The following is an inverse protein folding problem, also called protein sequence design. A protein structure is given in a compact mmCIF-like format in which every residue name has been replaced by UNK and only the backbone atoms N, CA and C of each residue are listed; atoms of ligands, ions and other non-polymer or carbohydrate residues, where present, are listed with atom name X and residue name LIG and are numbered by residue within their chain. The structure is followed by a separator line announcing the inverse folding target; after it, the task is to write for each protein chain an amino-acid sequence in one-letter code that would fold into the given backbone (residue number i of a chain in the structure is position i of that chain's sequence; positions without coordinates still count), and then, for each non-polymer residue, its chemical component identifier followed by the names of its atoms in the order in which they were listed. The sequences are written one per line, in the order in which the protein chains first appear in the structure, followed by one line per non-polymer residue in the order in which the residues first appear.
data_IF_943780722426
#
_entry.id   IF_943780722426
#
_cell.length_a   1.000
_cell.length_b   1.000
_cell.length_c   1.000
_cell.angle_alpha   90.00
_cell.angle_beta   90.00
_cell.angle_gamma   90.00
#
_symmetry.space_group_name_H-M   'P 1'
#
loop_
_entity.id
_entity.type
_entity.pdbx_description
1 polymer ?
#
# COMPACT_ATOMS: atom_id res chain seq x y z
N UNK A 1 13.73 22.03 2.40
CA UNK A 1 15.11 21.02 1.68
C UNK A 1 14.50 21.54 -0.10
N UNK A 2 13.49 21.47 -0.90
CA UNK A 2 13.90 21.81 -2.01
C UNK A 2 14.47 23.18 -2.68
N UNK A 3 13.38 24.16 -1.79
CA UNK A 3 13.69 25.91 -1.50
C UNK A 3 15.18 25.93 -1.77
N UNK A 4 15.94 25.35 -0.59
CA UNK A 4 17.39 25.67 0.03
C UNK A 4 17.87 25.23 -1.49
N UNK A 5 17.82 24.25 -2.13
CA UNK A 5 18.48 23.25 -3.76
C UNK A 5 18.33 24.56 -4.48
N UNK A 6 16.69 25.23 -4.32
CA UNK A 6 16.70 26.85 -5.68
C UNK A 6 17.54 27.47 -5.43
N UNK A 7 17.76 27.99 -4.27
CA UNK A 7 18.21 29.10 -3.52
C UNK A 7 19.73 28.83 -4.05
N UNK A 8 20.62 27.88 -3.34
CA UNK A 8 22.04 27.77 -3.66
C UNK A 8 22.23 27.21 -5.55
N UNK A 9 21.47 26.95 -6.34
CA UNK A 9 21.31 26.86 -7.43
C UNK A 9 21.52 28.23 -8.01
N UNK A 10 20.82 28.75 -8.20
CA UNK A 10 20.56 30.23 -8.47
C UNK A 10 21.66 31.08 -8.06
N UNK A 11 22.15 30.91 -6.76
CA UNK A 11 23.33 31.89 -6.04
C UNK A 11 24.49 31.25 -6.53
N UNK A 12 24.66 30.40 -6.93
CA UNK A 12 26.00 30.25 -7.80
C UNK A 12 26.43 29.91 -9.41
N UNK A 13 24.94 29.54 -9.85
CA UNK A 13 24.89 29.13 -11.70
C UNK A 13 24.21 30.87 -12.31
N UNK A 14 23.64 32.06 -11.60
CA UNK A 14 23.00 32.70 -12.16
C UNK A 14 23.00 33.75 -11.50
N UNK A 15 23.89 33.91 -10.57
CA UNK A 15 23.33 35.65 -10.09
C UNK A 15 24.85 36.20 -9.85
N UNK A 16 25.36 37.22 -10.88
CA UNK A 16 26.55 37.88 -10.30
C UNK A 16 26.75 38.81 -8.48
N UNK A 17 27.73 38.82 -8.13
CA UNK A 17 28.12 39.12 -7.24
C UNK A 17 27.33 40.15 -6.45
N UNK A 18 26.61 41.35 -7.17
CA UNK A 18 26.53 42.23 -6.40
C UNK A 18 24.37 41.47 -6.59
N UNK A 19 23.94 41.20 -7.37
CA UNK A 19 22.32 40.52 -7.82
C UNK A 19 22.03 39.62 -6.71
N UNK A 20 22.95 38.76 -5.60
CA UNK A 20 22.77 38.19 -4.56
C UNK A 20 21.80 38.79 -3.36
N UNK A 21 22.32 39.68 -3.00
CA UNK A 21 21.27 40.54 -2.09
C UNK A 21 20.32 40.82 -2.19
N UNK A 22 20.16 40.98 -2.90
CA UNK A 22 18.79 41.26 -3.80
C UNK A 22 17.70 40.09 -3.92
N UNK A 23 18.44 38.90 -4.60
CA UNK A 23 17.38 37.92 -4.85
C UNK A 23 17.45 37.52 -3.42
N UNK A 24 18.29 37.74 -2.19
CA UNK A 24 18.01 36.72 -1.20
C UNK A 24 17.01 37.20 -0.04
N UNK A 25 16.72 38.29 -0.65
CA UNK A 25 15.63 38.95 0.17
C UNK A 25 14.14 38.72 -0.21
N UNK A 26 14.29 38.60 -1.53
CA UNK A 26 12.74 38.72 -2.49
C UNK A 26 12.70 37.65 -2.64
N UNK A 27 13.40 36.22 -2.27
CA UNK A 27 13.62 34.79 -2.50
C UNK A 27 12.35 34.25 -2.14
N UNK A 28 11.80 34.83 -1.14
CA UNK A 28 10.76 33.91 0.00
C UNK A 28 9.42 34.58 -0.37
N UNK A 29 9.51 35.48 -1.40
CA UNK A 29 8.21 35.99 -1.75
C UNK A 29 7.95 35.19 -3.15
N UNK A 30 9.27 35.20 -3.83
CA UNK A 30 8.80 34.58 -5.38
C UNK A 30 8.94 32.83 -5.93
N UNK A 31 9.48 32.08 -4.72
CA UNK A 31 9.44 30.95 -4.29
C UNK A 31 8.52 30.49 -3.14
N UNK A 32 7.88 29.78 -2.93
CA UNK A 32 6.83 28.98 -2.44
C UNK A 32 6.32 27.59 -2.25
N UNK A 33 6.97 26.71 -1.00
CA UNK A 33 6.27 25.78 -1.61
C UNK A 33 5.25 25.16 -0.96
N UNK A 34 4.51 24.31 -1.69
CA UNK A 34 2.88 23.60 -1.19
C UNK A 34 3.03 22.57 -1.37
N UNK A 35 2.19 21.38 -0.73
CA UNK A 35 1.96 20.10 -0.72
C UNK A 35 0.37 19.93 -0.82
N UNK A 36 -0.12 19.43 -2.12
CA UNK A 36 -0.83 18.91 -2.80
C UNK A 36 -1.53 17.29 -2.44
N UNK A 37 -2.40 17.41 -1.57
CA UNK A 37 -2.68 15.89 -1.09
C UNK A 37 -3.70 15.17 -2.94
N UNK A 38 -3.95 14.48 -3.17
CA UNK A 38 -4.12 13.68 -4.58
C UNK A 38 -4.85 12.95 -4.57
N UNK A 39 -5.27 12.83 -2.64
CA UNK A 39 -6.16 11.58 -2.73
C UNK A 39 -7.44 11.89 -2.28
N UNK A 40 -8.74 12.27 -2.60
CA UNK A 40 -9.80 12.70 -2.13
C UNK A 40 -10.04 11.99 -0.56
N UNK A 41 -9.77 11.21 0.05
CA UNK A 41 -9.81 9.84 1.02
C UNK A 41 -8.94 10.65 2.22
N UNK A 42 -8.24 11.34 1.82
CA UNK A 42 -6.97 11.51 3.10
C UNK A 42 -7.69 12.44 3.75
N UNK A 43 -7.77 12.22 5.34
CA UNK A 43 -8.11 12.48 6.63
C UNK A 43 -6.52 12.91 7.25
N UNK A 44 -6.70 13.93 6.94
CA UNK A 44 -5.55 14.84 7.71
C UNK A 44 -5.66 15.89 9.54
N UNK A 45 -5.51 14.96 10.23
CA UNK A 45 -5.62 15.88 11.62
C UNK A 45 -4.61 16.82 11.89
N UNK A 46 -5.41 18.15 11.23
CA UNK A 46 -4.13 19.43 12.02
C UNK A 46 -4.26 20.26 12.97
N UNK A 47 -5.17 19.64 13.68
CA UNK A 47 -5.60 20.33 15.38
C UNK A 47 -4.03 21.11 16.06
N UNK A 48 -3.46 20.05 15.73
CA UNK A 48 -1.91 20.67 16.68
C UNK A 48 -1.33 21.04 15.50
N UNK A 49 -0.94 21.36 14.38
CA UNK A 49 -0.55 21.75 13.58
C UNK A 49 -0.18 23.25 13.39
N UNK A 50 1.03 23.53 13.35
CA UNK A 50 1.38 24.86 12.99
C UNK A 50 1.08 25.87 12.11
N UNK A 51 0.57 27.01 12.25
CA UNK A 51 0.04 27.87 11.12
C UNK A 51 0.48 27.98 9.96
N UNK A 52 2.32 28.69 9.98
CA UNK A 52 2.52 27.97 8.55
C UNK A 52 2.35 26.46 7.56
N UNK A 53 1.83 25.65 8.91
CA UNK A 53 2.02 24.10 8.23
C UNK A 53 0.97 24.15 7.66
N UNK A 54 -0.13 24.83 8.26
CA UNK A 54 -1.66 24.43 8.10
C UNK A 54 -1.91 25.46 6.43
N UNK A 55 -1.14 26.34 6.04
CA UNK A 55 -1.71 27.41 5.43
C UNK A 55 -0.80 26.39 3.88
N UNK A 56 0.10 25.52 4.26
CA UNK A 56 0.73 25.04 2.98
C UNK A 56 0.44 23.69 2.37
N UNK A 57 -0.54 23.15 3.20
CA UNK A 57 -0.93 21.87 2.95
C UNK A 57 -2.48 22.08 2.52
N UNK A 58 -2.86 21.81 0.91
CA UNK A 58 -3.97 21.92 0.34
C UNK A 58 -4.61 20.58 -0.30
N UNK A 59 -5.87 20.42 -0.40
CA UNK A 59 -6.35 19.54 -1.49
C UNK A 59 -6.37 19.81 -2.80
N UNK A 60 -6.28 18.52 -3.40
CA UNK A 60 -6.38 18.88 -4.96
C UNK A 60 -6.92 20.09 -5.74
N UNK A 61 -8.27 20.07 -5.17
CA UNK A 61 -9.88 20.52 -5.89
C UNK A 61 -9.19 22.24 -4.84
N UNK A 62 -8.20 21.97 -4.30
CA UNK A 62 -7.91 23.86 -3.99
C UNK A 62 -6.65 24.52 -4.53
N UNK A 63 -5.84 23.42 -5.39
CA UNK A 63 -4.87 24.67 -6.60
C UNK A 63 -5.25 25.44 -7.35
N UNK A 64 -6.35 25.10 -7.97
CA UNK A 64 -6.27 26.07 -8.77
C UNK A 64 -6.63 27.30 -7.72
N UNK A 65 -7.39 27.67 -7.25
CA UNK A 65 -7.91 28.33 -6.27
C UNK A 65 -6.88 28.85 -5.68
N UNK A 66 -5.90 28.58 -5.15
CA UNK A 66 -4.82 28.60 -4.59
C UNK A 66 -3.80 29.60 -5.30
N UNK A 67 -3.26 28.98 -6.53
CA UNK A 67 -2.34 29.62 -7.96
C UNK A 67 -3.41 31.12 -8.43
N UNK A 68 -4.42 31.24 -8.28
CA UNK A 68 -5.27 32.30 -8.69
C UNK A 68 -5.05 33.33 -7.78
N UNK A 69 -5.29 33.15 -6.74
CA UNK A 69 -5.18 33.89 -5.42
C UNK A 69 -3.67 34.29 -5.49
N UNK A 70 -2.57 33.51 -5.20
CA UNK A 70 -1.42 34.04 -5.38
C UNK A 70 -1.16 34.62 -6.39
N UNK A 71 -1.58 34.64 -7.80
CA UNK A 71 -0.73 35.68 -8.86
C UNK A 71 -1.55 36.75 -8.46
N UNK A 72 -2.84 37.06 -8.08
CA UNK A 72 -3.53 38.51 -7.99
C UNK A 72 -3.02 39.05 -6.59
N UNK A 73 -2.01 38.72 -6.03
CA UNK A 73 -1.76 39.18 -4.87
C UNK A 73 -0.34 39.46 -5.18
N UNK A 74 0.41 38.92 -6.13
CA UNK A 74 1.89 39.29 -6.77
C UNK A 74 1.71 40.48 -7.77
N UNK A 75 2.21 41.47 -7.34
CA UNK A 75 2.37 42.83 -8.28
C UNK A 75 3.66 42.71 -9.33
N UNK A 76 4.29 41.86 -8.89
CA UNK A 76 5.48 41.21 -10.39
C UNK A 76 5.05 40.33 -11.45
N UNK A 77 4.74 40.73 -12.53
CA UNK A 77 4.41 40.18 -13.59
C UNK A 77 6.17 40.21 -14.13
N UNK A 78 6.42 38.53 -14.35
CA UNK A 78 7.72 38.23 -15.24
C UNK A 78 7.68 38.52 -16.73
N UNK A 79 8.17 39.07 -17.69
CA UNK A 79 8.06 39.26 -18.61
C UNK A 79 8.64 37.96 -19.74
N UNK A 80 7.83 37.27 -20.45
CA UNK A 80 7.93 36.13 -20.98
C UNK A 80 9.79 36.00 -21.89
N UNK A 81 10.07 36.68 -21.79
CA UNK A 81 11.84 37.07 -22.11
C UNK A 81 12.52 36.06 -20.88
N UNK A 82 11.92 36.86 -19.43
CA UNK A 82 12.44 36.87 -18.36
C UNK A 82 12.24 34.86 -18.08
N UNK A 83 10.95 34.35 -17.87
CA UNK A 83 10.60 33.64 -17.71
C UNK A 83 11.39 32.47 -19.05
N UNK A 84 11.58 32.40 -20.10
CA UNK A 84 12.39 31.55 -21.02
C UNK A 84 13.69 31.26 -20.19
N UNK A 85 14.44 32.45 -20.24
CA UNK A 85 15.59 32.29 -19.42
C UNK A 85 15.90 31.51 -18.62
N UNK A 86 14.74 31.82 -17.55
CA UNK A 86 14.07 30.66 -16.29
C UNK A 86 14.35 29.85 -16.37
N UNK A 87 13.96 28.95 -17.58
CA UNK A 87 13.06 27.91 -18.07
C UNK A 87 14.62 27.00 -18.55
N UNK A 88 15.00 28.13 -19.62
CA UNK A 88 16.21 27.44 -20.25
C UNK A 88 17.53 27.44 -18.85
N UNK A 89 17.45 28.03 -18.44
CA UNK A 89 18.80 28.18 -16.84
C UNK A 89 18.14 26.40 -16.17
N UNK A 90 16.98 26.07 -15.80
CA UNK A 90 16.62 25.20 -15.04
C UNK A 90 17.27 23.89 -15.84
N UNK A 91 16.95 23.55 -17.55
CA UNK A 91 17.28 22.61 -18.17
C UNK A 91 18.86 22.48 -18.37
N UNK A 92 19.63 23.68 -18.35
CA UNK A 92 21.96 23.78 -18.09
C UNK A 92 21.39 23.23 -16.67
N UNK A 93 20.62 23.07 -16.07
CA UNK A 93 21.29 22.74 -14.69
C UNK A 93 20.94 21.09 -14.39
N UNK A 94 20.09 21.06 -15.11
CA UNK A 94 19.65 19.29 -15.25
C UNK A 94 20.76 18.70 -15.36
N UNK A 95 21.02 17.97 -14.33
CA UNK A 95 21.94 17.07 -13.73
C UNK A 95 21.25 15.42 -13.84
N UNK A 96 20.95 14.77 -15.13
CA UNK A 96 20.27 13.04 -14.70
C UNK A 96 21.05 12.68 -13.94
N UNK A 97 20.11 12.30 -12.30
CA UNK A 97 21.05 11.37 -11.96
C UNK A 97 21.13 9.95 -12.34
N UNK A 98 22.92 10.43 -12.49
CA UNK A 98 23.40 8.70 -13.26
C UNK A 98 23.71 8.13 -11.76
N UNK A 99 22.84 7.69 -11.04
CA UNK A 99 22.95 6.44 -10.86
C UNK A 99 23.13 5.10 -11.35
N UNK A 100 24.58 4.99 -11.94
CA UNK A 100 24.64 3.63 -12.79
C UNK A 100 24.77 2.48 -11.91
N UNK A 101 23.86 2.19 -11.45
CA UNK A 101 23.01 0.73 -11.52
C UNK A 101 23.72 -0.39 -12.67
N UNK A 102 23.98 0.15 -13.55
CA UNK A 102 24.47 -1.08 -14.69
C UNK A 102 26.14 -1.60 -14.61
N UNK A 103 26.71 -0.48 -13.53
CA UNK A 103 28.23 -0.83 -13.48
C UNK A 103 28.31 -1.96 -11.98
N UNK A 104 27.38 -1.45 -11.35
CA UNK A 104 27.48 -2.69 -10.20
C UNK A 104 26.73 -3.98 -10.81
N UNK A 105 25.61 -4.16 -11.39
CA UNK A 105 25.05 -5.27 -12.09
C UNK A 105 25.67 -5.74 -13.72
N UNK A 106 26.47 -5.52 -14.12
CA UNK A 106 27.52 -5.98 -15.19
C UNK A 106 28.86 -6.85 -14.35
N UNK A 107 29.31 -6.47 -13.45
CA UNK A 107 30.41 -6.88 -12.41
C UNK A 107 29.08 -8.39 -11.85
N UNK A 108 27.85 -8.61 -11.73
CA UNK A 108 27.06 -9.63 -11.40
C UNK A 108 26.73 -10.61 -12.51
N UNK A 109 26.32 -9.84 -13.71
CA UNK A 109 25.96 -11.06 -14.97
C UNK A 109 27.54 -11.78 -15.02
N UNK A 110 28.47 -11.41 -15.48
CA UNK A 110 29.53 -11.94 -15.58
C UNK A 110 29.79 -13.17 -14.79
N UNK A 111 29.43 -13.95 -14.03
CA UNK A 111 29.44 -14.70 -12.42
C UNK A 111 28.37 -15.30 -12.93
N UNK A 112 26.72 -15.13 -13.87
CA UNK A 112 26.06 -16.05 -14.20
C UNK A 112 26.18 -16.53 -15.71
N UNK A 113 26.86 -16.27 -16.30
CA UNK A 113 27.05 -16.92 -17.69
C UNK A 113 27.72 -18.55 -17.52
N UNK A 114 28.04 -18.46 -16.58
CA UNK A 114 28.99 -19.38 -16.69
C UNK A 114 27.68 -20.85 -16.24
N UNK A 115 26.60 -20.34 -15.61
CA UNK A 115 25.39 -21.30 -15.15
C UNK A 115 24.36 -21.64 -16.41
N UNK A 116 24.38 -20.89 -17.25
CA UNK A 116 23.01 -20.57 -18.04
C UNK A 116 23.41 -21.65 -19.42
N UNK A 117 24.81 -21.93 -19.48
CA UNK A 117 25.14 -22.92 -20.72
C UNK A 117 24.99 -24.09 -20.27
N UNK A 118 24.59 -24.38 -19.29
CA UNK A 118 24.28 -25.86 -19.05
C UNK A 118 22.29 -26.15 -18.73
N UNK A 119 21.95 -25.06 -19.15
CA UNK A 119 20.69 -25.42 -19.15
C UNK A 119 19.77 -25.62 -20.62
N UNK A 120 20.70 -25.06 -21.87
CA UNK A 120 19.79 -25.43 -23.14
C UNK A 120 20.12 -26.97 -23.25
N UNK A 121 20.47 -27.56 -22.96
CA UNK A 121 20.87 -28.97 -23.21
C UNK A 121 19.98 -30.36 -22.22
N UNK A 122 18.92 -30.21 -22.35
CA UNK A 122 18.00 -31.36 -21.91
C UNK A 122 16.55 -30.44 -22.49
N UNK A 123 16.35 -30.81 -23.28
CA UNK A 123 14.54 -30.70 -23.70
C UNK A 123 14.23 -32.50 -23.32
N UNK A 124 14.05 -32.72 -22.00
CA UNK A 124 12.78 -33.65 -21.71
C UNK A 124 11.35 -33.43 -20.96
N UNK A 125 10.84 -34.01 -21.85
CA UNK A 125 9.53 -33.66 -21.33
C UNK A 125 9.59 -34.42 -19.83
N UNK A 126 9.75 -33.84 -18.93
CA UNK A 126 9.78 -34.41 -17.33
C UNK A 126 7.73 -34.47 -17.01
N UNK A 127 7.05 -35.61 -16.96
CA UNK A 127 5.59 -35.75 -16.37
C UNK A 127 6.37 -35.52 -14.54
N UNK A 128 5.60 -34.87 -13.99
CA UNK A 128 6.09 -34.35 -12.56
C UNK A 128 4.93 -35.22 -12.09
N UNK A 129 5.56 -36.77 -11.51
CA UNK A 129 5.01 -37.36 -10.47
C UNK A 129 5.16 -36.45 -8.84
N UNK A 130 3.83 -36.97 -7.98
CA UNK A 130 4.10 -36.14 -6.23
C UNK A 130 5.06 -36.35 -5.84
N UNK A 131 6.32 -35.88 -5.52
CA UNK A 131 6.66 -35.91 -4.35
C UNK A 131 7.19 -35.19 -3.80
N UNK A 132 7.06 -34.48 -2.19
CA UNK A 132 7.29 -33.67 -1.39
C UNK A 132 8.83 -33.14 -1.06
N UNK A 133 8.32 -31.57 -1.18
CA UNK A 133 9.67 -30.63 -0.82
C UNK A 133 9.53 -30.66 0.22
N UNK A 134 10.88 -29.48 1.20
CA UNK A 134 10.85 -29.49 2.50
C UNK A 134 10.35 -27.97 2.72
N UNK A 135 9.24 -28.30 4.06
CA UNK A 135 8.56 -26.94 4.33
C UNK A 135 9.84 -25.84 4.97
N UNK A 136 9.80 -24.60 4.47
CA UNK A 136 10.37 -24.03 5.17
C UNK A 136 10.06 -23.35 6.74
N UNK A 137 10.59 -24.02 7.71
CA UNK A 137 10.47 -23.32 8.83
C UNK A 137 10.41 -22.48 9.65
N UNK A 138 9.48 -21.53 8.41
CA UNK A 138 9.45 -20.12 9.54
C UNK A 138 7.87 -19.69 9.08
N UNK A 139 6.91 -19.52 10.03
CA UNK A 139 5.83 -19.22 10.24
C UNK A 139 5.71 -17.37 10.13
N UNK A 140 5.66 -17.27 9.12
CA UNK A 140 5.60 -15.75 8.48
C UNK A 140 4.03 -15.51 8.85
N UNK A 141 3.75 -15.38 10.01
CA UNK A 141 1.69 -14.77 9.85
C UNK A 141 2.08 -13.58 9.12
N UNK A 142 1.34 -13.55 7.99
CA UNK A 142 0.89 -12.84 7.32
C UNK A 142 -0.40 -11.51 7.31
N UNK A 143 -0.28 -10.77 8.45
CA UNK A 143 -1.12 -10.26 9.19
C UNK A 143 -1.79 -9.15 8.35
N UNK A 144 -1.54 -8.99 7.32
CA UNK A 144 -2.23 -7.84 6.05
C UNK A 144 -1.32 -7.64 5.16
N UNK A 145 -1.97 -7.58 3.53
CA UNK A 145 -1.37 -7.44 2.36
C UNK A 145 -0.48 -6.29 1.97
N UNK A 146 -0.95 -5.35 2.94
CA UNK A 146 0.10 -4.08 2.78
C UNK A 146 0.95 -4.15 3.79
N UNK A 147 1.52 -4.74 4.38
CA UNK A 147 2.55 -4.32 5.13
C UNK A 147 3.89 -5.04 4.82
N UNK A 148 3.43 -5.98 3.46
CA UNK A 148 4.77 -6.45 2.79
C UNK A 148 5.68 -5.49 1.89
N UNK A 149 7.03 -4.95 2.44
CA UNK A 149 7.79 -4.45 1.75
C UNK A 149 8.96 -5.19 1.49
N UNK A 150 9.32 -4.83 0.33
CA UNK A 150 10.39 -5.36 -0.67
C UNK A 150 11.81 -5.53 0.41
N UNK A 151 12.26 -4.97 1.80
CA UNK A 151 13.45 -4.81 1.98
C UNK A 151 14.15 -5.87 1.99
N UNK A 152 13.67 -7.01 1.92
CA UNK A 152 14.64 -8.38 1.95
C UNK A 152 14.88 -9.10 0.77
N UNK A 153 14.56 -8.13 -0.38
CA UNK A 153 14.53 -8.64 -1.49
C UNK A 153 16.24 -8.10 -1.99
N UNK A 154 17.43 -8.81 -2.49
CA UNK A 154 18.65 -8.17 -2.39
C UNK A 154 19.61 -8.31 -3.89
N UNK A 155 18.17 -9.41 -4.40
CA UNK A 155 18.98 -9.79 -5.87
C UNK A 155 17.92 -10.60 -6.64
N UNK A 156 17.90 -10.60 -7.94
CA UNK A 156 17.57 -11.31 -8.73
C UNK A 156 16.65 -12.67 -8.27
N UNK A 157 17.56 -13.41 -7.73
CA UNK A 157 17.08 -14.71 -7.37
C UNK A 157 15.56 -14.64 -6.02
N UNK A 158 16.11 -13.46 -5.14
CA UNK A 158 15.24 -13.41 -4.43
C UNK A 158 13.75 -13.08 -4.80
N UNK A 159 14.19 -11.73 -5.87
CA UNK A 159 12.65 -11.70 -6.88
C UNK A 159 12.08 -12.95 -6.98
N UNK A 160 12.57 -14.00 -7.90
CA UNK A 160 11.72 -14.96 -8.11
C UNK A 160 11.70 -16.11 -7.13
N UNK A 161 12.19 -16.26 -5.79
CA UNK A 161 11.54 -17.10 -4.80
C UNK A 161 10.84 -16.34 -4.52
N UNK A 162 10.46 -14.93 -4.06
CA UNK A 162 9.45 -14.35 -3.65
C UNK A 162 8.10 -13.88 -4.39
N UNK A 163 8.55 -14.08 -5.87
CA UNK A 163 7.14 -14.09 -6.91
C UNK A 163 6.63 -16.01 -6.58
N UNK A 164 7.22 -16.76 -6.50
CA UNK A 164 6.62 -18.10 -6.30
C UNK A 164 6.22 -18.16 -4.99
N UNK A 165 7.24 -18.04 -4.08
CA UNK A 165 6.10 -17.85 -2.57
C UNK A 165 5.19 -17.83 -2.31
N UNK A 166 5.24 -16.24 -3.45
CA UNK A 166 3.92 -15.31 -3.37
C UNK A 166 2.55 -16.25 -3.91
N UNK A 167 2.69 -16.03 -5.15
CA UNK A 167 1.91 -17.23 -6.05
C UNK A 167 1.26 -18.34 -5.30
N UNK A 168 2.21 -18.92 -4.88
CA UNK A 168 1.85 -20.39 -4.19
C UNK A 168 1.16 -20.49 -2.71
N UNK A 169 1.09 -19.11 -2.26
CA UNK A 169 0.69 -18.63 -0.89
C UNK A 169 -0.99 -18.16 -0.89
N UNK A 170 -1.04 -17.57 -2.19
CA UNK A 170 -2.31 -16.77 -2.45
C UNK A 170 -3.17 -18.10 -2.94
N UNK A 171 -2.68 -19.10 -3.66
CA UNK A 171 -3.10 -19.95 -4.52
C UNK A 171 -4.04 -21.26 -2.77
N UNK A 172 -3.33 -21.62 -2.26
CA UNK A 172 -3.38 -22.37 -1.05
C UNK A 172 -4.05 -21.54 -0.25
N UNK A 173 -4.39 -20.24 -0.11
CA UNK A 173 -5.02 -19.00 0.68
C UNK A 173 -6.39 -19.23 0.06
N UNK A 174 -6.60 -19.37 -1.39
CA UNK A 174 -7.60 -19.16 -2.46
C UNK A 174 -8.75 -20.65 -2.57
N UNK A 175 -7.82 -21.62 -2.46
CA UNK A 175 -7.76 -23.15 -2.61
C UNK A 175 -8.49 -23.11 -4.28
N UNK A 176 -7.57 -22.52 -4.80
CA UNK A 176 -7.48 -22.52 -6.56
C UNK A 176 -7.11 -23.00 -7.28
N UNK A 177 -6.97 -23.85 -8.05
CA UNK A 177 -6.20 -25.14 -9.42
C UNK A 177 -6.32 -24.18 -10.36
N UNK A 178 -5.72 -23.58 -11.06
CA UNK A 178 -5.48 -22.92 -12.09
C UNK A 178 -3.97 -23.13 -13.44
N UNK A 179 -4.52 -22.61 -14.36
CA UNK A 179 -3.40 -23.31 -15.50
C UNK A 179 -2.28 -22.64 -15.84
N UNK A 180 -1.99 -21.44 -15.16
CA UNK A 180 -0.79 -20.15 -15.71
C UNK A 180 0.04 -20.02 -15.06
N UNK A 181 0.43 -20.84 -13.63
CA UNK A 181 1.22 -20.91 -13.08
C UNK A 181 2.22 -19.83 -13.23
N UNK A 182 3.30 -20.93 -14.70
CA UNK A 182 4.19 -20.17 -15.10
C UNK A 182 4.37 -18.78 -15.60
N UNK A 183 3.17 -18.30 -16.76
CA UNK A 183 3.15 -17.06 -16.58
C UNK A 183 2.70 -15.97 -16.15
N UNK A 184 2.09 -16.12 -14.96
CA UNK A 184 1.47 -15.79 -13.46
C UNK A 184 2.91 -15.08 -12.65
N UNK A 185 3.93 -16.31 -12.27
CA UNK A 185 4.85 -16.04 -11.58
C UNK A 185 5.85 -15.52 -12.94
N UNK A 186 5.88 -15.10 -14.17
CA UNK A 186 6.63 -14.51 -15.01
C UNK A 186 6.11 -13.02 -14.72
N UNK A 187 4.53 -13.21 -14.87
CA UNK A 187 4.19 -11.50 -14.83
C UNK A 187 4.49 -10.79 -13.24
N UNK A 188 5.11 -11.72 -12.21
CA UNK A 188 4.56 -11.12 -10.76
C UNK A 188 6.17 -10.82 -11.03
N UNK A 189 7.31 -11.74 -11.03
CA UNK A 189 8.62 -11.79 -11.35
C UNK A 189 9.19 -10.13 -12.26
N UNK A 190 8.68 -9.88 -13.21
CA UNK A 190 8.84 -8.61 -13.77
C UNK A 190 8.16 -7.80 -13.13
N UNK A 191 7.01 -7.74 -12.47
CA UNK A 191 6.48 -6.83 -12.28
C UNK A 191 7.21 -6.22 -10.81
N UNK A 192 7.63 -7.05 -10.03
CA UNK A 192 8.55 -7.11 -8.91
C UNK A 192 9.62 -6.37 -8.85
N UNK A 193 10.61 -7.25 -9.86
CA UNK A 193 11.66 -6.60 -10.62
C UNK A 193 11.73 -4.78 -10.92
N UNK A 194 10.77 -4.49 -11.69
CA UNK A 194 10.42 -2.97 -11.92
C UNK A 194 10.46 -2.40 -10.79
N UNK A 195 9.81 -2.66 -9.78
CA UNK A 195 9.47 -1.84 -8.68
C UNK A 195 10.60 -1.86 -7.31
N UNK A 196 11.30 -3.34 -7.51
CA UNK A 196 12.71 -3.33 -6.81
C UNK A 196 13.83 -2.61 -7.50
N UNK A 197 13.66 -2.56 -8.92
CA UNK A 197 14.72 -1.14 -9.86
C UNK A 197 14.89 -0.25 -9.75
N UNK A 198 13.23 0.41 -9.59
CA UNK A 198 13.22 1.80 -10.41
C UNK A 198 11.78 2.28 -9.54
N UNK A 199 11.90 1.87 -8.34
CA UNK A 199 10.56 2.82 -7.82
C UNK A 199 11.29 3.25 -6.24
N UNK A 200 10.85 4.50 -5.98
CA UNK A 200 11.25 4.42 -4.67
C UNK A 200 10.66 3.78 -3.39
N UNK A 201 12.01 3.95 -2.49
CA UNK A 201 11.71 2.82 -1.30
C UNK A 201 10.71 2.47 -0.52
N UNK A 202 9.81 3.91 -0.75
CA UNK A 202 8.48 3.73 -0.12
C UNK A 202 7.41 3.16 -0.88
N UNK A 203 7.73 3.06 -2.21
CA UNK A 203 6.78 2.60 -2.87
C UNK A 203 7.01 0.92 -3.10
N UNK A 204 8.31 0.28 -2.91
CA UNK A 204 8.81 -1.23 -3.01
C UNK A 204 7.66 -2.04 -1.92
N UNK A 205 6.91 -1.68 -2.04
CA UNK A 205 5.83 -2.72 -1.50
C UNK A 205 4.62 -3.46 -2.30
N UNK A 206 3.59 -4.51 -1.88
CA UNK A 206 2.95 -5.25 -2.23
C UNK A 206 1.72 -4.19 -2.51
N UNK A 207 1.45 -3.06 -1.84
CA UNK A 207 0.09 -2.01 -2.23
C UNK A 207 0.65 -1.55 -3.76
N UNK A 208 2.18 -1.28 -3.97
CA UNK A 208 2.15 -0.71 -5.77
C UNK A 208 2.39 -1.95 -6.49
N UNK A 209 2.23 -2.96 -6.22
CA UNK A 209 2.73 -3.82 -7.85
C UNK A 209 0.75 -4.60 -7.60
N UNK A 210 -0.02 -4.46 -6.39
CA UNK A 210 -1.21 -4.48 -6.89
C UNK A 210 -2.22 -3.25 -7.88
N UNK A 211 -1.70 -1.92 -7.25
CA UNK A 211 -1.68 -1.45 -8.30
C UNK A 211 -1.46 -1.03 -9.98
N UNK A 212 -0.13 -1.65 -10.12
CA UNK A 212 0.46 -1.84 -11.07
C UNK A 212 -0.67 -3.09 -11.69
N UNK A 213 -0.59 -3.98 -11.37
CA UNK A 213 -1.77 -5.02 -11.30
C UNK A 213 -3.20 -4.95 -11.67
N UNK A 214 -3.39 -3.29 -11.21
CA UNK A 214 -4.88 -3.36 -11.53
C UNK A 214 -4.75 -1.98 -12.95
N UNK A 215 -3.92 -1.26 -13.12
CA UNK A 215 -3.20 -0.43 -13.97
C UNK A 215 -2.45 -1.49 -15.72
N UNK A 216 -2.73 -3.01 -15.19
CA UNK A 216 -2.39 -3.81 -16.51
C UNK A 216 -3.79 -4.72 -17.24
N UNK A 217 -4.92 -4.04 -16.74
CA UNK A 217 -5.94 -4.27 -16.90
C UNK A 217 -6.71 -4.30 -18.65
N UNK A 218 -6.35 -5.39 -19.01
CA UNK A 218 -6.31 -5.30 -20.38
C UNK A 218 -7.59 -4.55 -21.03
N UNK A 219 -8.05 -3.19 -21.33
CA UNK A 219 -9.16 -2.76 -21.96
C UNK A 219 -9.72 -2.72 -23.67
N UNK A 220 -9.89 -3.83 -24.14
CA UNK A 220 -9.92 -4.10 -25.77
C UNK A 220 -11.34 -3.43 -26.09
N UNK A 221 -11.19 -2.01 -25.98
CA UNK A 221 -11.71 -1.46 -26.84
C UNK A 221 -11.38 -0.11 -28.18
N UNK A 222 -9.89 -0.52 -27.93
CA UNK A 222 -9.41 0.08 -29.25
C UNK A 222 -7.62 -0.84 -30.15
N UNK A 223 -7.58 -0.82 -30.79
CA UNK A 223 -6.59 -1.72 -31.60
C UNK A 223 -5.31 -0.91 -31.07
N UNK A 224 -5.25 0.44 -30.85
CA UNK A 224 -4.41 1.19 -30.37
C UNK A 224 -4.04 1.48 -28.94
N UNK A 225 -4.68 1.48 -28.35
CA UNK A 225 -4.61 1.15 -26.67
C UNK A 225 -3.68 0.51 -25.94
N UNK A 226 -2.13 1.84 -25.89
CA UNK A 226 -1.35 0.75 -24.61
C UNK A 226 -2.00 1.16 -23.37
N UNK A 227 -1.90 -0.02 -23.18
CA UNK A 227 -2.07 0.30 -21.18
C UNK A 227 -0.40 1.12 -20.60
N UNK A 228 -0.61 1.66 -19.28
CA UNK A 228 0.04 2.65 -18.54
C UNK A 228 0.74 1.82 -18.06
N UNK A 229 1.20 0.63 -18.18
CA UNK A 229 1.59 -0.72 -17.70
C UNK A 229 3.21 -0.68 -18.51
N UNK A 230 2.02 -1.10 -19.94
CA UNK A 230 3.26 -1.11 -21.43
C UNK A 230 3.95 -0.09 -21.55
N UNK A 231 3.47 1.20 -21.13
CA UNK A 231 4.05 2.67 -21.54
C UNK A 231 5.58 2.20 -20.70
N UNK A 232 5.52 2.10 -19.43
CA UNK A 232 6.71 1.97 -18.42
C UNK A 232 7.37 0.96 -19.33
N UNK A 233 7.03 0.04 -19.30
CA UNK A 233 8.33 -0.73 -19.96
C UNK A 233 8.89 -0.55 -20.93
N UNK A 234 7.97 -0.17 -22.35
CA UNK A 234 8.60 0.49 -23.52
C UNK A 234 9.68 1.55 -23.35
N UNK A 235 9.52 2.16 -22.24
CA UNK A 235 10.40 3.41 -21.51
C UNK A 235 11.73 2.68 -21.05
N UNK A 236 11.33 1.81 -20.01
CA UNK A 236 12.19 1.12 -19.87
C UNK A 236 13.40 0.35 -20.42
N UNK A 237 12.76 -0.17 -21.53
CA UNK A 237 13.19 -0.95 -22.88
C UNK A 237 14.19 0.00 -23.14
N UNK A 238 13.75 1.02 -23.94
CA UNK A 238 14.58 2.20 -24.42
C UNK A 238 15.39 2.57 -23.56
N UNK A 239 15.38 2.88 -22.45
CA UNK A 239 16.76 3.07 -22.03
C UNK A 239 18.07 2.00 -21.71
N UNK A 240 17.19 0.67 -20.96
CA UNK A 240 18.17 -0.45 -21.20
C UNK A 240 17.37 -1.60 -21.26
N UNK A 241 17.41 -2.42 -22.90
CA UNK A 241 16.64 -3.31 -23.43
C UNK A 241 17.22 -4.84 -22.78
N UNK A 242 17.83 -4.80 -21.86
CA UNK A 242 18.66 -5.92 -21.08
C UNK A 242 18.54 -6.13 -19.78
N UNK A 243 16.87 -4.57 -19.32
CA UNK A 243 16.74 -4.99 -17.73
C UNK A 243 16.39 -5.95 -17.36
N UNK A 244 16.56 -6.66 -16.18
CA UNK A 244 15.59 -7.64 -15.59
C UNK A 244 14.44 -7.48 -15.99
N UNK A 245 13.55 -6.31 -15.56
CA UNK A 245 12.32 -6.47 -15.81
C UNK A 245 11.50 -6.39 -17.41
N UNK A 246 12.47 -6.10 -18.01
CA UNK A 246 12.01 -5.72 -18.91
C UNK A 246 12.31 -7.45 -20.02
N UNK A 247 13.16 -8.46 -19.72
CA UNK A 247 13.46 -9.59 -20.35
C UNK A 247 12.28 -10.18 -19.63
N UNK A 248 11.92 -10.11 -18.25
CA UNK A 248 10.79 -10.77 -17.67
C UNK A 248 9.23 -10.49 -18.63
N UNK A 249 9.23 -9.25 -18.39
CA UNK A 249 7.59 -9.26 -19.14
C UNK A 249 7.86 -9.49 -20.66
N UNK A 250 9.12 -9.45 -21.62
CA UNK A 250 9.13 -10.50 -22.59
C UNK A 250 9.20 -12.03 -22.74
N UNK A 251 9.48 -12.76 -21.58
CA UNK A 251 9.05 -13.78 -21.73
C UNK A 251 7.99 -13.93 -20.97
N UNK A 252 6.84 -13.21 -20.45
CA UNK A 252 5.45 -13.08 -19.56
C UNK A 252 5.01 -12.95 -21.51
N UNK A 253 4.95 -12.46 -22.00
CA UNK A 253 4.19 -11.95 -23.30
C UNK A 253 4.17 -12.62 -23.99
N UNK A 254 5.67 -13.59 -24.27
CA UNK A 254 5.93 -14.92 -25.44
C UNK A 254 5.16 -15.88 -24.27
N UNK A 255 5.02 -16.24 -23.54
CA UNK A 255 4.35 -17.49 -22.84
C UNK A 255 2.75 -17.29 -23.19
N UNK A 256 2.45 -15.80 -22.22
CA UNK A 256 0.91 -15.93 -22.32
C UNK A 256 0.35 -15.83 -23.88
N UNK A 257 1.08 -15.14 -24.91
CA UNK A 257 0.54 -14.66 -26.00
C UNK A 257 -1.09 -14.39 -26.18
N UNK A 258 -1.79 -14.59 -26.86
CA UNK A 258 -3.26 -14.52 -26.89
C UNK A 258 -4.41 -14.47 -25.55
N UNK A 259 -3.46 -15.03 -24.10
CA UNK A 259 -3.96 -15.75 -23.41
C UNK A 259 -3.39 -14.71 -22.04
N UNK A 260 -2.55 -13.55 -22.41
CA UNK A 260 -2.16 -12.67 -21.49
C UNK A 260 -3.04 -11.89 -20.52
N UNK A 261 -4.30 -11.31 -21.24
CA UNK A 261 -5.78 -11.06 -20.45
C UNK A 261 -6.37 -11.92 -19.60
N UNK A 262 -6.04 -13.00 -19.67
CA UNK A 262 -6.92 -14.08 -18.85
C UNK A 262 -5.91 -14.25 -17.57
N UNK A 263 -4.64 -14.34 -17.70
CA UNK A 263 -3.61 -14.07 -16.62
C UNK A 263 -3.66 -13.22 -16.00
N UNK A 264 -3.46 -11.93 -16.41
CA UNK A 264 -3.73 -11.01 -15.75
C UNK A 264 -5.18 -10.69 -15.01
N UNK A 265 -6.60 -10.95 -15.69
CA UNK A 265 -7.47 -11.17 -14.81
C UNK A 265 -7.78 -12.25 -13.81
N UNK A 266 -6.91 -13.25 -14.32
CA UNK A 266 -6.49 -14.22 -12.77
C UNK A 266 -5.94 -13.85 -11.69
N UNK A 267 -4.96 -13.30 -12.08
CA UNK A 267 -4.01 -12.35 -10.80
C UNK A 267 -5.03 -11.59 -10.42
N UNK A 268 -5.70 -10.64 -10.39
CA UNK A 268 -6.89 -9.62 -10.36
C UNK A 268 -7.58 -10.84 -8.85
N UNK A 269 -8.18 -11.58 -9.57
CA UNK A 269 -8.94 -12.69 -9.15
C UNK A 269 -8.54 -13.19 -7.78
N UNK A 270 -7.22 -13.72 -7.72
CA UNK A 270 -6.31 -13.93 -6.93
C UNK A 270 -6.50 -13.31 -6.27
N UNK A 271 -5.67 -11.92 -6.08
CA UNK A 271 -5.01 -11.04 -5.12
C UNK A 271 -6.53 -10.53 -4.46
N UNK A 272 -7.07 -10.25 -5.58
CA UNK A 272 -8.99 -9.68 -4.44
C UNK A 272 -9.49 -10.56 -3.79
N UNK A 273 -9.66 -12.35 -3.90
CA UNK A 273 -10.10 -13.40 -3.24
C UNK A 273 -9.12 -13.16 -1.89
N UNK A 274 -8.10 -13.15 -2.02
CA UNK A 274 -6.42 -13.25 -1.18
C UNK A 274 -7.02 -11.80 0.11
N UNK A 275 -7.37 -10.95 -0.85
CA UNK A 275 -7.91 -9.67 -0.01
C UNK A 275 -8.61 -10.11 1.10
N UNK A 276 -9.74 -10.39 0.53
CA UNK A 276 -10.97 -10.90 1.37
C UNK A 276 -10.86 -11.55 2.54
N UNK A 277 -10.26 -13.06 2.12
CA UNK A 277 -9.44 -13.97 2.97
C UNK A 277 -8.90 -13.71 4.06
N UNK A 278 -8.13 -12.81 3.69
CA UNK A 278 -7.10 -12.28 4.91
C UNK A 278 -7.73 -11.34 5.70
N UNK A 279 -8.67 -10.48 5.32
CA UNK A 279 -9.44 -9.67 5.98
C UNK A 279 -10.34 -10.34 6.88
N UNK A 280 -10.81 -11.34 6.66
CA UNK A 280 -12.17 -12.58 6.76
C UNK A 280 -11.23 -13.43 8.16
N UNK A 281 -10.01 -13.76 7.60
CA UNK A 281 -9.04 -14.67 8.68
C UNK A 281 -8.51 -13.86 9.61
N UNK A 282 -8.13 -12.41 9.83
CA UNK A 282 -7.79 -11.54 10.55
C UNK A 282 -8.67 -11.37 11.88
N UNK A 283 -10.15 -11.43 11.33
CA UNK A 283 -11.14 -11.41 11.99
C UNK A 283 -11.11 -12.41 13.28
N UNK A 284 -10.62 -13.56 12.97
CA UNK A 284 -10.49 -14.96 13.93
C UNK A 284 -9.87 -14.05 15.34
N UNK A 285 -9.20 -12.97 15.67
CA UNK A 285 -8.71 -11.95 16.96
C UNK A 285 -9.53 -11.01 16.92
N UNK A 286 -9.64 -10.23 15.96
CA UNK A 286 -10.60 -8.59 15.89
C UNK A 286 -11.65 -8.60 16.11
N UNK A 287 -12.80 -9.94 15.80
CA UNK A 287 -14.64 -9.73 15.73
C UNK A 287 -14.40 -10.32 17.05
N UNK A 288 -13.22 -10.93 17.82
CA UNK A 288 -13.76 -11.04 19.51
C UNK A 288 -13.33 -9.93 20.35
N UNK A 289 -12.38 -8.45 19.64
CA UNK A 289 -12.42 -7.62 20.24
C UNK A 289 -13.83 -6.56 20.21
N UNK A 290 -13.96 -6.48 18.94
CA UNK A 290 -15.18 -5.72 18.18
C UNK A 290 -16.84 -6.26 19.08
N UNK A 291 -16.68 -7.05 18.44
CA UNK A 291 -18.12 -7.40 19.44
C UNK A 291 -18.15 -7.59 20.90
N UNK A 292 -16.66 -7.35 21.85
CA UNK A 292 -16.98 -7.46 22.78
C UNK A 292 -16.92 -6.09 23.45
N UNK A 293 -16.49 -5.44 22.31
CA UNK A 293 -16.38 -3.53 22.47
C UNK A 293 -18.12 -3.17 22.53
N UNK A 294 -18.79 -3.75 21.40
CA UNK A 294 -20.28 -3.71 21.08
C UNK A 294 -21.29 -3.76 22.49
N UNK A 295 -20.58 -5.50 23.03
CA UNK A 295 -21.40 -5.52 24.21
C UNK A 295 -20.89 -4.95 25.09
N UNK A 296 -19.98 -4.05 25.22
CA UNK A 296 -19.40 -3.40 26.37
C UNK A 296 -20.63 -2.87 26.34
N UNK A 297 -20.83 -2.19 25.12
CA UNK A 297 -21.40 -0.58 24.88
C UNK A 297 -22.92 -0.81 25.03
N UNK A 298 -23.67 -2.02 24.57
CA UNK A 298 -24.26 -2.09 24.66
C UNK A 298 -25.06 -2.95 26.28
N UNK A 299 -24.44 -3.15 27.07
CA UNK A 299 -24.29 -3.70 28.31
C UNK A 299 -24.04 -2.27 29.21
N UNK A 300 -23.18 -1.64 29.19
CA UNK A 300 -23.28 0.04 29.28
C UNK A 300 -25.00 1.00 29.11
N UNK A 301 -25.35 0.91 27.67
CA UNK A 301 -26.40 1.22 27.17
C UNK A 301 -27.22 1.41 28.27
N UNK A 302 -27.84 -0.53 28.53
CA UNK A 302 -28.55 -0.89 28.83
C UNK A 302 -28.61 -0.84 30.24
N UNK A 303 -27.81 -0.59 31.24
CA UNK A 303 -27.30 -0.29 32.70
C UNK A 303 -27.67 1.38 32.97
N UNK A 304 -27.58 1.89 31.81
CA UNK A 304 -27.79 3.98 31.83
C UNK A 304 -29.42 4.13 31.59
N UNK A 305 -30.09 2.98 31.14
CA UNK A 305 -31.58 2.97 30.84
C UNK A 305 -32.27 2.60 31.77
N UNK A 306 -31.89 1.31 32.37
CA UNK A 306 -32.35 0.83 33.76
C UNK A 306 -32.23 1.45 34.73
N UNK A 307 -31.05 2.65 34.86
CA UNK A 307 -30.93 2.78 36.03
C UNK A 307 -31.83 4.52 35.82
N UNK A 308 -32.41 5.55 34.76
CA UNK A 308 -33.12 6.03 34.90
C UNK A 308 -34.48 5.75 35.06
N UNK A 309 -34.84 4.26 34.93
CA UNK A 309 -36.09 3.85 34.80
C UNK A 309 -36.71 3.77 36.61
N UNK A 310 -35.55 3.02 36.97
CA UNK A 310 -35.39 3.25 38.25
C UNK A 310 -35.27 4.21 39.11
N UNK A 311 -34.78 5.06 38.54
CA UNK A 311 -34.54 6.45 39.32
C UNK A 311 -33.40 6.21 40.31
N UNK A 312 -32.29 4.91 40.57
CA UNK A 312 -31.17 5.02 41.11
C UNK A 312 -29.76 4.86 39.98
N UNK A 313 -28.61 5.00 40.65
CA UNK A 313 -27.55 5.46 39.87
C UNK A 313 -27.29 4.12 39.34
N UNK A 314 -26.41 4.19 37.83
CA UNK A 314 -26.28 3.06 37.13
C UNK A 314 -25.47 1.56 37.87
N UNK A 315 -24.46 2.40 38.44
CA UNK A 315 -23.26 1.18 38.83
C UNK A 315 -24.35 -0.05 40.37
N UNK A 316 -25.42 0.34 40.43
CA UNK A 316 -26.61 -0.67 41.39
C UNK A 316 -27.13 -1.63 40.52
N UNK A 317 -27.13 -1.36 39.59
CA UNK A 317 -27.68 -2.13 38.43
C UNK A 317 -26.58 -3.69 38.23
N UNK A 318 -25.81 -2.76 38.15
CA UNK A 318 -24.21 -3.91 38.05
C UNK A 318 -22.69 -2.88 37.87
N UNK A 319 -22.02 -3.33 38.58
CA UNK A 319 -20.38 -2.46 38.85
C UNK A 319 -19.67 -3.28 37.36
N UNK A 320 -18.71 -2.18 37.20
CA UNK A 320 -17.98 -2.87 35.92
C UNK A 320 -17.28 -3.66 36.35
N UNK A 321 -16.81 -4.08 37.40
CA UNK A 321 -16.01 -5.80 37.58
C UNK A 321 -16.74 -6.80 36.99
N UNK A 322 -18.26 -6.35 37.47
CA UNK A 322 -19.54 -7.53 37.27
C UNK A 322 -19.64 -7.84 35.82
N UNK A 323 -19.47 -6.45 35.38
CA UNK A 323 -19.56 -6.71 33.70
C UNK A 323 -18.48 -7.02 32.65
N UNK A 324 -17.37 -6.90 33.68
CA UNK A 324 -15.66 -8.05 33.37
C UNK A 324 -16.17 -9.54 33.52
N UNK A 325 -16.74 -10.10 34.67
CA UNK A 325 -17.12 -11.31 35.11
C UNK A 325 -18.24 -11.97 33.64
N UNK A 326 -19.25 -11.02 33.66
CA UNK A 326 -20.30 -11.39 32.68
C UNK A 326 -19.73 -11.53 31.48
N UNK A 327 -18.47 -11.16 30.93
CA UNK A 327 -17.86 -11.00 29.24
C UNK A 327 -17.09 -12.30 29.38
N UNK A 328 -16.30 -12.54 30.88
CA UNK A 328 -15.06 -13.87 30.88
C UNK A 328 -15.84 -15.14 30.78
N UNK A 329 -17.13 -14.95 31.70
CA UNK A 329 -18.21 -16.41 31.83
C UNK A 329 -19.36 -16.71 30.48
N UNK A 330 -19.24 -15.76 29.71
CA UNK A 330 -20.65 -15.41 28.69
C UNK A 330 -21.76 -16.77 28.82
N UNK A 331 -22.45 -16.46 29.96
CA UNK A 331 -23.45 -17.26 30.44
C UNK A 331 -24.99 -17.35 29.43
N UNK A 332 -24.73 -18.48 28.99
CA UNK A 332 -26.45 -18.60 28.01
C UNK A 332 -27.56 -19.08 28.79
N UNK A 333 -27.98 -19.06 30.33
CA UNK A 333 -28.88 -19.43 30.96
C UNK A 333 -29.13 -18.81 32.08
N UNK A 334 -30.09 -18.92 32.93
CA UNK A 334 -29.88 -17.69 33.98
C UNK A 334 -29.78 -18.59 34.86
N UNK A 335 -29.25 -19.64 35.23
CA UNK A 335 -28.67 -20.47 36.41
C UNK A 335 -27.26 -20.46 35.90
N UNK A 336 -26.71 -20.10 34.57
CA UNK A 336 -25.09 -19.73 34.21
C UNK A 336 -24.97 -18.16 35.18
N UNK A 337 -25.85 -17.05 34.84
CA UNK A 337 -25.90 -16.44 35.40
C UNK A 337 -25.87 -15.90 36.62
N UNK A 338 -26.03 -16.86 37.82
CA UNK A 338 -25.92 -17.10 38.94
C UNK A 338 -24.45 -17.18 39.52
N UNK A 339 -23.94 -17.86 38.77
CA UNK A 339 -22.60 -17.99 39.24
C UNK A 339 -21.59 -16.54 38.54
N UNK A 340 -21.96 -15.58 38.22
CA UNK A 340 -21.35 -14.40 37.85
C UNK A 340 -21.60 -13.45 39.17
N UNK A 341 -20.63 -13.05 39.73
CA UNK A 341 -20.04 -12.43 40.82
C UNK A 341 -20.81 -11.25 40.82
N UNK A 342 -21.83 -11.28 41.65
CA UNK A 342 -23.09 -10.30 42.29
C UNK A 342 -24.18 -9.87 41.73
N UNK A 343 -24.16 -11.43 41.02
CA UNK A 343 -25.85 -11.55 40.07
C UNK A 343 -26.43 -12.74 41.04
N UNK A 344 -27.22 -12.19 41.89
CA UNK A 344 -27.92 -12.30 43.28
C UNK A 344 -29.25 -13.12 42.28
N UNK A 345 -29.87 -14.37 42.84
CA UNK A 345 -31.75 -14.15 42.40
C UNK A 345 -32.57 -12.71 41.89
N UNK A 346 -32.58 -12.04 43.16
CA UNK A 346 -33.15 -10.90 42.67
C UNK A 346 -32.94 -10.62 41.50
N UNK A 347 -31.69 -10.14 41.12
CA UNK A 347 -31.30 -9.27 39.60
C UNK A 347 -31.27 -10.35 38.80
N UNK A 348 -30.71 -11.71 38.68
CA UNK A 348 -30.97 -12.49 37.44
C UNK A 348 -32.86 -12.44 37.23
N UNK A 349 -33.69 -12.59 37.97
CA UNK A 349 -34.96 -12.77 37.95
C UNK A 349 -35.19 -10.98 37.24
N UNK A 350 -34.63 -10.05 37.95
CA UNK A 350 -35.17 -8.55 37.35
C UNK A 350 -34.63 -8.21 35.71
N UNK A 351 -33.43 -8.84 35.66
CA UNK A 351 -32.41 -8.16 34.17
C UNK A 351 -31.39 -9.02 33.95
N UNK A 352 -32.04 -11.02 33.86
CA UNK A 352 -31.52 -11.52 33.59
C UNK A 352 -31.79 -11.91 31.62
N UNK A 353 -33.13 -11.71 31.36
CA UNK A 353 -33.37 -11.64 30.11
C UNK A 353 -32.80 -11.05 28.84
N UNK A 354 -33.00 -9.86 29.37
CA UNK A 354 -32.78 -8.83 28.65
C UNK A 354 -30.92 -8.59 28.92
N UNK A 355 -29.80 -8.58 29.42
CA UNK A 355 -28.44 -9.43 29.59
C UNK A 355 -28.21 -10.55 28.38
N UNK A 356 -28.89 -11.22 28.83
CA UNK A 356 -28.72 -12.70 27.70
C UNK A 356 -29.00 -12.22 26.76
N UNK A 357 -29.87 -11.72 26.35
CA UNK A 357 -30.98 -11.29 24.98
C UNK A 357 -29.17 -10.49 24.19
N UNK A 358 -28.72 -9.00 25.37
CA UNK A 358 -27.34 -8.41 25.01
C UNK A 358 -26.54 -9.48 24.16
N UNK A 359 -26.21 -10.23 25.38
CA UNK A 359 -24.81 -11.28 25.27
C UNK A 359 -25.32 -12.18 23.60
N UNK A 360 -26.59 -12.57 23.65
CA UNK A 360 -26.50 -13.81 22.10
C UNK A 360 -27.03 -13.41 21.41
N UNK A 361 -26.73 -12.01 21.34
CA UNK A 361 -27.98 -11.28 19.82
C UNK A 361 -27.42 -12.30 18.96
N UNK A 362 -28.56 -12.61 18.26
CA UNK A 362 -28.39 -13.35 16.40
C UNK A 362 -28.50 -11.97 15.44
#
# INVERSE_FOLDING_TARGET
MHLQVIKEVWKNNRLSFFNRSKFERDFDDNFQSIVVLSNPKTCINMECAPKEVKEQVIRADQLIEFIRRKDNISSNEMRNSDMLEVCQFYLSQHNPSNVNYSQKFQNLSKNTNSITQNFTNKRTIIKCDEKQYPTPNNKIFFNTITDFSFTHINNERDIVHFSNSLLTYIKHTCNISNLYDEAASLWLQATIGYLWYEAPEDEKNLSTLLYMLELDEFQRKHESYTNTVDILYDELERKNSQHYAVIKRKEFKNLAGKNAKYVIDTLVYYFRTFTIISNTKTDTGTNTNNIKETIIKELKNFRLKQSKIEGIKPYYIFKDVQMEDLLKKMPKTKDELLNVSGFGTAKVNKYGDEILKILWKK
#
